data_IF_501186970596
#
_entry.id   IF_501186970596
#
_cell.length_a   1.000
_cell.length_b   1.000
_cell.length_c   1.000
_cell.angle_alpha   90.00
_cell.angle_beta   90.00
_cell.angle_gamma   90.00
#
_symmetry.space_group_name_H-M   'P 1'
#
loop_
_entity.id
_entity.type
_entity.pdbx_description
1 polymer ?
#
# COMPACT_ATOMS: atom_id res chain seq x y z
N UNK A 1 -13.08 11.64 -22.59
CA UNK A 1 -12.73 10.93 -23.19
C UNK A 1 -11.11 10.47 -22.70
N UNK A 2 -10.21 11.78 -22.57
CA UNK A 2 -8.71 11.50 -22.48
C UNK A 2 -8.93 11.30 -20.72
N UNK A 3 -9.32 12.35 -20.07
CA UNK A 3 -9.84 11.77 -18.50
C UNK A 3 -9.62 10.15 -17.94
N UNK A 4 -10.87 9.60 -18.47
CA UNK A 4 -10.67 8.06 -18.79
C UNK A 4 -10.15 7.33 -19.05
N UNK A 5 -9.32 7.68 -19.76
CA UNK A 5 -7.87 6.79 -20.37
C UNK A 5 -7.28 7.04 -18.71
N UNK A 6 -7.21 8.14 -18.55
CA UNK A 6 -5.78 9.07 -17.74
C UNK A 6 -6.04 8.27 -16.58
N UNK A 7 -7.14 7.84 -16.26
CA UNK A 7 -7.55 7.19 -14.75
C UNK A 7 -7.76 5.96 -14.60
N UNK A 8 -7.94 4.91 -16.11
CA UNK A 8 -7.64 3.64 -16.13
C UNK A 8 -6.09 3.10 -16.17
N UNK A 9 -4.92 3.99 -16.40
CA UNK A 9 -3.45 3.67 -16.19
C UNK A 9 -3.41 4.35 -15.07
N UNK A 10 -3.58 5.31 -14.44
CA UNK A 10 -3.16 5.17 -12.87
C UNK A 10 -3.93 3.97 -12.05
N UNK A 11 -4.80 3.45 -12.17
CA UNK A 11 -5.27 2.69 -11.60
C UNK A 11 -4.86 1.16 -11.65
N UNK A 12 -4.06 0.61 -13.27
CA UNK A 12 -3.46 -0.08 -13.58
C UNK A 12 -2.24 -0.13 -12.85
N UNK A 13 -1.91 0.74 -12.86
CA UNK A 13 -0.16 1.40 -11.70
C UNK A 13 -0.14 1.15 -10.74
N UNK A 14 -1.20 1.34 -10.23
CA UNK A 14 -1.95 1.28 -8.73
C UNK A 14 -2.17 -0.12 -8.50
N UNK A 15 -2.68 -1.03 -9.18
CA UNK A 15 -2.69 -2.43 -8.81
C UNK A 15 -1.29 -3.05 -9.05
N UNK A 16 -0.84 -2.73 -9.86
CA UNK A 16 0.72 -3.37 -10.16
C UNK A 16 1.31 -3.11 -9.31
N UNK A 17 1.94 -2.02 -8.40
CA UNK A 17 2.21 -1.77 -7.29
C UNK A 17 1.59 -2.45 -6.61
N UNK A 18 0.63 -2.47 -5.80
CA UNK A 18 0.32 -3.28 -4.81
C UNK A 18 0.46 -4.96 -4.99
N UNK A 19 0.47 -5.36 -5.98
CA UNK A 19 0.61 -6.84 -6.55
C UNK A 19 2.36 -7.10 -6.05
N UNK A 20 3.46 -5.44 -6.06
CA UNK A 20 4.59 -6.38 -5.75
C UNK A 20 4.43 -5.71 -4.22
N UNK A 21 3.53 -6.39 -3.07
CA UNK A 21 3.51 -6.57 -2.02
C UNK A 21 2.88 -7.27 -1.62
N UNK A 22 4.04 -8.25 -0.11
CA UNK A 22 3.49 -9.25 0.44
C UNK A 22 2.65 -9.41 1.04
N UNK A 23 1.40 -10.67 1.13
CA UNK A 23 0.03 -10.85 1.52
C UNK A 23 0.36 -9.89 2.83
N UNK A 24 0.90 -10.20 3.62
CA UNK A 24 0.67 -9.46 4.94
C UNK A 24 1.01 -7.81 4.97
N UNK A 25 2.02 -7.63 3.75
CA UNK A 25 2.26 -5.67 3.70
C UNK A 25 0.75 -5.66 3.43
N UNK A 26 -0.38 -5.75 2.35
CA UNK A 26 -1.56 -5.96 1.52
C UNK A 26 -2.30 -5.28 2.74
N UNK A 27 -2.31 -6.13 3.54
CA UNK A 27 -2.88 -6.65 4.91
C UNK A 27 -2.91 -5.14 5.94
N UNK A 28 -1.80 -5.01 6.15
CA UNK A 28 -0.95 -4.01 6.97
C UNK A 28 -2.03 -2.33 6.66
N UNK A 29 -1.94 -2.06 5.23
CA UNK A 29 -2.58 -1.12 3.78
C UNK A 29 -3.54 -1.04 4.16
N UNK A 30 -4.27 -2.77 4.37
CA UNK A 30 -6.21 -2.48 4.46
C UNK A 30 -6.57 -1.95 5.09
N UNK A 31 -5.78 -2.70 6.47
CA UNK A 31 -6.35 -2.07 7.96
C UNK A 31 -6.65 -1.03 8.10
N UNK A 32 -4.92 -0.44 7.97
CA UNK A 32 -4.73 1.44 8.13
C UNK A 32 -5.81 2.43 7.26
N UNK A 33 -5.97 1.69 6.30
CA UNK A 33 -6.38 2.67 5.06
C UNK A 33 -7.89 2.56 4.49
N UNK A 34 -8.31 0.96 4.59
CA UNK A 34 -9.64 0.87 3.99
C UNK A 34 -10.48 0.94 5.53
N UNK A 35 -10.03 0.27 6.26
CA UNK A 35 -10.73 0.05 7.84
C UNK A 35 -10.54 1.11 8.76
N UNK A 36 -9.64 1.59 8.44
CA UNK A 36 -9.20 3.03 9.63
C UNK A 36 -8.88 3.03 10.90
N UNK A 37 -7.87 1.63 10.78
CA UNK A 37 -7.72 1.11 12.47
C UNK A 37 -6.32 1.95 12.79
N UNK A 38 -6.77 2.21 14.22
CA UNK A 38 -5.51 2.61 15.11
C UNK A 38 -4.52 1.43 15.07
N UNK A 39 -2.95 2.08 14.92
CA UNK A 39 -1.70 1.13 14.54
C UNK A 39 -2.23 0.24 16.12
N UNK A 40 -2.30 0.43 17.12
CA UNK A 40 -2.56 -0.25 18.28
C UNK A 40 -3.44 -1.66 17.84
N UNK A 41 -4.62 -1.35 17.53
CA UNK A 41 -5.59 -2.33 17.16
C UNK A 41 -5.12 -3.51 15.64
N UNK A 42 -4.39 -2.68 14.86
CA UNK A 42 -3.39 -3.34 14.07
C UNK A 42 -2.88 -4.33 14.33
N UNK A 43 -1.71 -3.59 15.72
CA UNK A 43 -0.53 -4.65 16.36
C UNK A 43 -1.45 -5.54 17.19
N UNK A 44 -2.57 -5.85 17.46
CA UNK A 44 -2.89 -6.73 18.10
C UNK A 44 -3.35 -7.79 17.02
N UNK A 45 -4.51 -7.52 15.93
CA UNK A 45 -4.95 -8.34 14.68
C UNK A 45 -3.44 -8.87 13.97
N UNK A 46 -2.47 -8.17 14.11
CA UNK A 46 -1.24 -8.54 13.15
C UNK A 46 -0.53 -9.79 14.17
N UNK A 47 -0.67 -9.72 15.64
CA UNK A 47 0.32 -10.17 17.02
C UNK A 47 1.75 -9.84 16.77
N UNK A 48 1.77 -8.51 17.02
CA UNK A 48 2.95 -7.26 16.65
C UNK A 48 3.10 -6.41 18.11
N UNK A 49 4.00 -5.97 17.80
CA UNK A 49 3.96 -4.14 18.76
C UNK A 49 3.54 -3.76 18.03
N UNK A 50 2.97 -2.54 18.42
CA UNK A 50 2.63 -1.27 18.15
C UNK A 50 3.69 -0.43 17.23
N UNK A 51 5.01 -0.05 17.96
CA UNK A 51 6.08 0.17 17.27
C UNK A 51 6.13 -0.73 15.99
N UNK A 52 6.15 -2.07 15.80
CA UNK A 52 6.82 -2.33 14.71
C UNK A 52 6.00 -2.49 13.97
N UNK A 53 4.33 -1.80 13.63
CA UNK A 53 3.68 -1.69 12.75
C UNK A 53 3.40 -0.61 12.33
N UNK A 54 4.14 0.76 13.05
CA UNK A 54 4.70 1.99 12.73
C UNK A 54 5.55 1.92 12.07
N UNK A 55 6.53 1.32 12.14
CA UNK A 55 7.50 1.41 11.29
C UNK A 55 7.67 0.48 10.13
N UNK A 56 6.73 -0.68 10.27
CA UNK A 56 6.09 -0.94 8.98
C UNK A 56 5.16 -0.36 7.99
N UNK A 57 4.51 0.04 7.83
CA UNK A 57 3.70 1.06 7.62
C UNK A 57 4.48 2.12 7.06
N UNK A 58 5.21 2.97 7.30
CA UNK A 58 6.13 3.67 7.02
C UNK A 58 6.47 3.11 5.91
N UNK A 59 7.69 1.86 6.35
CA UNK A 59 8.52 1.24 5.15
C UNK A 59 7.49 1.14 3.82
N UNK A 60 6.39 0.57 4.01
CA UNK A 60 5.34 0.01 3.29
C UNK A 60 4.99 1.19 2.26
N UNK A 61 4.68 2.00 2.87
CA UNK A 61 4.14 3.40 1.74
C UNK A 61 5.61 3.80 1.25
N UNK A 62 6.45 3.67 1.75
CA UNK A 62 8.32 4.14 0.87
C UNK A 62 8.47 3.13 -0.20
N UNK A 63 7.76 1.75 0.07
CA UNK A 63 8.19 0.81 -0.70
C UNK A 63 7.17 0.56 -2.29
N UNK A 64 5.61 1.28 -1.51
CA UNK A 64 4.58 1.38 -2.73
C UNK A 64 5.18 2.67 -3.16
N UNK A 65 5.25 3.91 -2.82
CA UNK A 65 5.54 5.02 -3.65
C UNK A 65 6.99 4.86 -4.88
N UNK A 66 8.11 3.61 -4.05
CA UNK A 66 9.28 3.38 -5.13
C UNK A 66 8.20 2.12 -6.37
N UNK A 67 7.50 1.28 -6.00
CA UNK A 67 6.81 0.94 -7.16
C UNK A 67 6.13 1.67 -8.05
N UNK A 68 5.29 2.61 -7.14
CA UNK A 68 4.35 3.62 -8.20
C UNK A 68 5.63 4.07 -9.49
N UNK A 69 6.31 4.34 -8.63
CA UNK A 69 7.72 5.19 -9.78
C UNK A 69 7.96 4.90 -10.77
N UNK A 70 8.82 3.14 -10.44
CA UNK A 70 8.86 2.09 -11.60
C UNK A 70 8.10 1.77 -12.82
N UNK A 71 6.87 1.41 -11.77
CA UNK A 71 5.89 1.44 -13.50
C UNK A 71 5.60 2.56 -14.06
N UNK A 72 5.68 3.73 -13.23
CA UNK A 72 5.02 5.25 -14.15
C UNK A 72 7.13 5.44 -15.50
N UNK A 73 7.53 5.03 -14.99
CA UNK A 73 8.56 5.16 -16.00
C UNK A 73 9.49 3.96 -16.86
N UNK A 74 8.65 3.28 -16.97
CA UNK A 74 8.44 1.65 -17.67
C UNK A 74 7.55 1.44 -18.95
N UNK A 75 6.88 3.37 -19.33
CA UNK A 75 6.50 3.88 -20.51
C UNK A 75 7.18 4.99 -20.86
#
# INVERSE_FOLDING_TARGET
MVEQLQVKDQNQILYKSLNMLESSEKQILILRYFEELPMAEIALIMNKNESTIRVRVHRLLKKLRQNLKIFRYEH
#
